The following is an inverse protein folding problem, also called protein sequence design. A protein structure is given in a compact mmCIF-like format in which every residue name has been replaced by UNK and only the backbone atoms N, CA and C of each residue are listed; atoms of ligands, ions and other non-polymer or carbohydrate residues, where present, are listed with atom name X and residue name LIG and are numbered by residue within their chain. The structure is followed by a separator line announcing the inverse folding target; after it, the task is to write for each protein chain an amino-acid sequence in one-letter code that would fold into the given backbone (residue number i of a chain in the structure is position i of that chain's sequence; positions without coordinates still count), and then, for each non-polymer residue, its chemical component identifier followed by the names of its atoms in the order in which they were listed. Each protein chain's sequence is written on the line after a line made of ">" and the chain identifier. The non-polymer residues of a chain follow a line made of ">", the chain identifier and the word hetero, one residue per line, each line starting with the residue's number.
data_IF_460705156019
#
_entry.id   IF_460705156019
#
_cell.length_a   1.000
_cell.length_b   1.000
_cell.length_c   1.000
_cell.angle_alpha   90.00
_cell.angle_beta   90.00
_cell.angle_gamma   90.00
#
_symmetry.space_group_name_H-M   'P 1'
#
loop_
_entity.id
_entity.type
_entity.pdbx_description
1 polymer ?
#
# COMPACT_ATOMS: atom_id res chain seq x y z
N UNK A 1 5.12 -4.79 -24.99
CA UNK A 1 4.88 -4.43 -23.69
C UNK A 1 6.29 -5.36 -23.00
N UNK A 2 5.08 -5.54 -21.60
CA UNK A 2 6.07 -6.28 -20.65
C UNK A 2 6.57 -7.70 -21.21
N UNK A 3 5.39 -8.48 -21.19
CA UNK A 3 5.08 -9.79 -21.84
C UNK A 3 5.99 -10.11 -23.30
N UNK A 4 5.80 -8.86 -24.36
CA UNK A 4 6.22 -9.37 -25.52
C UNK A 4 7.88 -9.27 -25.58
N UNK A 5 8.64 -8.47 -25.02
CA UNK A 5 9.89 -8.25 -24.59
C UNK A 5 10.25 -9.21 -23.87
N UNK A 6 9.78 -9.49 -22.85
CA UNK A 6 10.17 -11.04 -22.21
C UNK A 6 10.19 -12.42 -23.28
N UNK A 7 8.76 -12.61 -24.03
CA UNK A 7 8.86 -13.58 -24.96
C UNK A 7 9.77 -13.40 -25.89
N UNK A 8 10.13 -12.01 -26.33
CA UNK A 8 11.51 -11.88 -27.34
C UNK A 8 13.10 -12.11 -26.84
N UNK A 9 13.24 -12.17 -25.55
CA UNK A 9 13.87 -12.20 -24.80
C UNK A 9 15.21 -11.00 -24.42
N UNK A 10 14.08 -10.10 -24.70
CA UNK A 10 14.87 -8.34 -24.61
C UNK A 10 14.29 -8.35 -23.04
N UNK A 11 15.37 -6.92 -22.10
CA UNK A 11 15.03 -6.96 -21.08
C UNK A 11 14.28 -5.68 -20.98
N UNK A 12 13.36 -5.55 -20.30
CA UNK A 12 12.05 -4.76 -20.17
C UNK A 12 12.76 -3.77 -19.37
N UNK A 13 12.61 -2.63 -19.62
CA UNK A 13 12.76 -1.16 -18.63
C UNK A 13 11.48 -1.25 -17.60
N UNK A 14 12.03 -0.32 -16.25
CA UNK A 14 11.24 0.20 -15.30
C UNK A 14 9.67 0.80 -15.69
N UNK A 15 9.84 0.98 -17.05
CA UNK A 15 8.33 2.09 -17.86
C UNK A 15 7.47 0.55 -18.01
N UNK A 16 8.01 -0.36 -18.74
CA UNK A 16 7.24 -1.46 -19.58
C UNK A 16 6.88 -1.98 -18.34
N UNK A 17 7.28 -2.30 -16.89
CA UNK A 17 7.19 -2.56 -16.01
C UNK A 17 5.87 -1.91 -15.13
N UNK A 18 6.04 -1.05 -15.18
CA UNK A 18 4.88 0.31 -14.52
C UNK A 18 3.59 0.38 -15.75
N UNK A 19 3.79 -0.17 -17.30
CA UNK A 19 2.67 -0.11 -17.60
C UNK A 19 2.42 -1.60 -17.78
N UNK A 20 2.72 -2.17 -17.17
CA UNK A 20 2.15 -3.53 -17.16
C UNK A 20 1.17 -4.03 -16.00
N UNK A 21 1.95 -2.88 -15.10
CA UNK A 21 1.13 -2.95 -13.55
C UNK A 21 -0.32 -2.29 -13.84
N UNK A 22 -0.07 -1.22 -14.71
CA UNK A 22 -1.53 -0.51 -14.76
C UNK A 22 -2.44 -1.06 -15.76
N UNK A 23 -2.46 -2.09 -16.48
CA UNK A 23 -2.80 -2.96 -17.14
C UNK A 23 -3.19 -3.77 -16.60
N UNK A 24 -2.59 -4.52 -16.02
CA UNK A 24 -3.22 -5.70 -14.29
C UNK A 24 -3.96 -4.37 -13.72
N UNK A 25 -4.02 -3.57 -13.15
CA UNK A 25 -5.47 -2.98 -12.25
C UNK A 25 -6.19 -2.22 -12.79
N UNK A 26 -6.15 -2.25 -14.27
CA UNK A 26 -7.54 -2.12 -15.01
C UNK A 26 -8.08 -3.71 -15.30
N UNK A 27 -7.06 -4.38 -15.46
CA UNK A 27 -7.64 -5.74 -15.99
C UNK A 27 -8.40 -6.15 -14.60
N UNK A 28 -7.72 -6.45 -13.51
CA UNK A 28 -8.27 -7.12 -12.33
C UNK A 28 -8.12 -6.09 -11.26
N UNK A 29 -9.47 -4.94 -10.97
CA UNK A 29 -9.36 -4.27 -10.34
C UNK A 29 -9.84 -4.85 -8.73
N UNK A 30 -9.06 -4.04 -7.72
CA UNK A 30 -9.42 -4.73 -6.39
C UNK A 30 -8.36 -6.29 -6.00
N UNK A 31 -7.69 -6.45 -7.06
CA UNK A 31 -7.05 -7.99 -6.77
C UNK A 31 -6.29 -8.18 -5.45
N UNK A 32 -5.94 -6.78 -5.02
CA UNK A 32 -4.82 -6.74 -3.35
C UNK A 32 -5.68 -6.89 -2.36
N UNK A 33 -7.13 -6.25 -2.57
CA UNK A 33 -8.18 -5.94 -1.49
C UNK A 33 -7.93 -7.29 -0.62
N UNK A 34 -8.12 -8.25 -1.16
CA UNK A 34 -8.41 -9.89 -0.26
C UNK A 34 -7.18 -9.86 0.81
N UNK A 35 -6.19 -9.43 0.14
CA UNK A 35 -5.03 -10.49 1.39
C UNK A 35 -4.75 -9.28 2.38
N UNK A 36 -5.23 -7.92 2.00
CA UNK A 36 -5.03 -6.75 2.64
C UNK A 36 -6.00 -6.65 3.92
N UNK A 37 -7.40 -6.80 3.25
CA UNK A 37 -8.45 -7.39 4.50
C UNK A 37 -8.33 -8.53 5.56
N UNK A 38 -7.69 -9.53 4.84
CA UNK A 38 -6.98 -10.86 5.77
C UNK A 38 -6.10 -10.89 6.78
N UNK A 39 -5.30 -10.33 6.35
CA UNK A 39 -4.28 -9.94 7.10
C UNK A 39 -4.31 -8.89 8.13
N UNK A 40 -4.03 -9.63 9.47
CA UNK A 40 -4.36 -8.60 10.88
C UNK A 40 -3.19 -9.26 11.66
N UNK A 41 -3.29 -8.29 12.64
CA UNK A 41 -2.74 -8.15 13.65
C UNK A 41 -2.82 -8.80 15.32
N UNK A 42 -1.92 -8.97 16.08
CA UNK A 42 -2.66 -9.86 17.41
C UNK A 42 -4.00 -9.17 18.06
N UNK A 43 -4.56 -7.99 17.57
CA UNK A 43 -5.86 -7.83 18.16
C UNK A 43 -6.64 -7.59 17.27
N UNK A 44 -6.47 -8.45 16.00
CA UNK A 44 -7.59 -8.48 14.93
C UNK A 44 -7.60 -7.25 13.98
N UNK A 45 -6.53 -6.47 13.88
CA UNK A 45 -6.44 -4.91 12.90
C UNK A 45 -5.76 -5.43 11.69
N UNK A 46 -6.60 -5.33 10.85
CA UNK A 46 -6.01 -5.06 9.14
C UNK A 46 -5.40 -3.67 8.87
N UNK A 47 -4.52 -3.41 8.36
CA UNK A 47 -3.59 -2.62 7.67
C UNK A 47 -4.60 -1.06 7.38
N UNK A 48 -5.65 -1.68 6.57
CA UNK A 48 -6.79 -0.40 6.58
C UNK A 48 -7.11 0.18 8.51
N UNK A 49 -7.64 -0.39 8.98
CA UNK A 49 -8.02 -0.44 10.45
C UNK A 49 -6.60 0.17 11.37
N UNK A 50 -5.56 0.11 10.76
CA UNK A 50 -4.09 0.30 11.38
C UNK A 50 -4.33 1.85 10.99
N UNK A 51 -4.76 2.27 10.05
CA UNK A 51 -4.69 3.89 9.51
C UNK A 51 -5.77 4.20 10.30
N UNK A 52 -6.84 3.94 10.32
CA UNK A 52 -8.15 4.82 10.50
C UNK A 52 -7.94 4.79 12.32
N UNK A 53 -7.15 4.39 12.89
CA UNK A 53 -7.09 4.03 14.53
C UNK A 53 -5.64 5.03 14.91
N UNK A 54 -5.48 6.03 13.66
CA UNK A 54 -4.49 7.67 13.98
C UNK A 54 -5.26 8.40 14.03
N UNK A 55 -6.88 8.90 13.24
CA UNK A 55 -7.88 9.46 13.62
C UNK A 55 -8.49 9.96 14.85
N UNK A 56 -7.89 11.12 15.33
CA UNK A 56 -8.94 11.25 16.37
C UNK A 56 -10.25 12.53 15.90
N UNK A 57 -11.66 11.47 16.03
CA UNK A 57 -12.89 11.63 16.08
C UNK A 57 -13.53 13.15 16.59
N UNK A 58 -12.70 13.55 17.33
CA UNK A 58 -13.08 14.65 17.85
C UNK A 58 -12.45 16.48 17.52
N UNK A 59 -11.51 16.16 16.43
CA UNK A 59 -10.82 16.97 15.90
C UNK A 59 -10.80 16.81 14.73
N UNK A 60 -10.46 15.84 14.10
CA UNK A 60 -10.44 15.32 12.27
C UNK A 60 -11.52 15.35 11.71
N UNK A 61 -12.14 16.38 10.94
CA UNK A 61 -13.31 15.72 9.96
C UNK A 61 -13.40 16.00 8.58
N UNK A 62 -11.72 16.03 8.33
CA UNK A 62 -12.14 16.21 6.57
C UNK A 62 -10.89 15.53 6.59
N UNK A 63 -11.39 14.35 5.39
CA UNK A 63 -9.87 13.16 5.06
C UNK A 63 -10.04 12.85 3.72
N UNK A 64 -8.82 12.56 3.48
CA UNK A 64 -8.57 12.64 2.22
C UNK A 64 -8.02 11.37 2.14
N UNK A 65 -8.44 10.48 1.36
CA UNK A 65 -7.36 8.66 1.07
C UNK A 65 -6.64 9.46 -0.48
N UNK A 66 -5.27 9.13 -0.31
CA UNK A 66 -4.48 9.42 -1.53
C UNK A 66 -4.32 7.96 -2.16
N UNK A 67 -4.59 7.87 -3.41
CA UNK A 67 -4.08 6.51 -3.86
C UNK A 67 -5.53 5.93 -3.25
N UNK A 68 -6.11 6.22 -3.57
CA UNK A 68 -8.00 5.42 -2.81
C UNK A 68 -8.12 3.92 -3.34
N UNK A 69 -7.33 3.76 -4.89
CA UNK A 69 -8.35 2.42 -5.52
C UNK A 69 -9.52 2.35 -5.42
N UNK A 70 -10.17 1.32 -4.76
CA UNK A 70 -11.60 1.21 -4.96
C UNK A 70 -12.25 1.29 -3.98
N UNK A 71 -12.02 2.25 -3.12
CA UNK A 71 -12.04 3.34 -2.07
C UNK A 71 -12.62 2.37 -0.64
N UNK A 72 -11.84 1.55 -0.39
CA UNK A 72 -12.01 0.12 0.71
C UNK A 72 -11.76 1.11 1.91
N UNK A 73 -10.57 1.57 2.03
CA UNK A 73 -10.62 3.25 3.28
C UNK A 73 -11.47 3.55 3.32
N UNK A 74 -12.30 4.21 2.36
CA UNK A 74 -13.03 5.14 2.39
C UNK A 74 -13.98 4.84 2.63
N UNK A 75 -14.80 3.30 2.77
CA UNK A 75 -15.71 2.55 3.41
C UNK A 75 -15.68 2.26 4.95
N UNK A 76 -14.25 1.67 4.85
CA UNK A 76 -14.11 1.61 6.55
C UNK A 76 -14.28 2.80 7.51
N UNK A 77 -13.96 4.12 6.55
CA UNK A 77 -14.53 5.61 7.57
C UNK A 77 -15.95 5.68 7.34
N UNK A 78 -16.11 5.34 6.60
CA UNK A 78 -18.02 5.83 6.13
C UNK A 78 -18.99 4.96 7.40
N UNK A 79 -18.07 3.73 7.91
CA UNK A 79 -19.09 3.12 8.54
C UNK A 79 -18.95 2.99 9.54
N UNK A 80 -16.97 3.72 10.35
CA UNK A 80 -16.77 4.06 11.67
C UNK A 80 -17.03 5.54 12.11
N UNK A 81 -16.81 6.24 11.40
CA UNK A 81 -17.02 7.94 11.54
C UNK A 81 -18.49 8.40 11.66
N UNK A 82 -18.64 9.77 12.62
CA UNK A 82 -20.34 9.97 12.80
C UNK A 82 -20.42 10.86 10.39
N UNK A 83 -21.72 11.25 10.87
CA UNK A 83 -22.01 12.44 9.37
C UNK A 83 -21.25 13.48 9.31
N UNK A 84 -20.49 13.86 10.40
CA UNK A 84 -19.98 15.46 9.67
C UNK A 84 -18.71 14.79 9.48
N UNK A 85 -17.96 14.25 8.70
CA UNK A 85 -17.37 13.73 8.23
C UNK A 85 -17.14 13.84 6.84
N UNK A 86 -16.12 14.65 5.97
CA UNK A 86 -15.73 14.73 4.78
C UNK A 86 -14.61 13.84 4.06
N UNK A 87 -15.45 13.57 3.08
CA UNK A 87 -14.51 12.40 3.11
C UNK A 87 -14.13 12.99 1.57
N UNK A 88 -13.20 12.50 1.02
CA UNK A 88 -12.93 12.52 -0.49
C UNK A 88 -11.50 11.35 -0.96
N UNK A 89 -11.42 11.11 -2.03
CA UNK A 89 -10.78 10.11 -2.36
C UNK A 89 -9.99 10.69 -3.98
N UNK A 90 -8.54 10.15 -4.08
CA UNK A 90 -7.54 10.84 -5.46
C UNK A 90 -7.04 9.33 -5.76
N UNK A 91 -7.17 9.04 -7.02
CA UNK A 91 -6.57 8.08 -7.40
C UNK A 91 -6.03 7.90 -8.89
N UNK A 92 -5.46 8.01 -10.01
CA UNK A 92 -4.88 8.03 -10.80
C UNK A 92 -5.76 6.91 -11.92
N UNK A 93 -6.23 5.92 -11.56
CA UNK A 93 -6.73 4.51 -12.64
C UNK A 93 -8.24 5.05 -12.41
N UNK A 94 -8.79 5.57 -13.25
CA UNK A 94 -10.45 5.77 -14.01
C UNK A 94 -11.07 4.53 -12.92
N UNK A 95 -10.55 3.08 -13.80
CA UNK A 95 -11.29 1.34 -13.58
C UNK A 95 -11.35 1.86 -12.16
N UNK A 96 -10.17 1.85 -11.07
CA UNK A 96 -10.64 1.61 -9.60
C UNK A 96 -11.12 2.50 -9.07
N UNK A 97 -11.79 3.91 -9.67
CA UNK A 97 -12.24 5.05 -9.33
C UNK A 97 -14.00 4.81 -9.58
N UNK A 98 -14.40 4.28 -10.81
CA UNK A 98 -15.73 3.73 -11.36
C UNK A 98 -15.89 2.62 -10.17
N UNK A 99 -15.07 1.34 -9.78
CA UNK A 99 -15.42 0.56 -8.59
C UNK A 99 -15.35 1.42 -7.27
N UNK A 100 -15.05 2.40 -7.29
CA UNK A 100 -15.10 3.42 -5.26
C UNK A 100 -16.43 3.87 -5.67
N UNK A 101 -16.91 4.53 -6.47
CA UNK A 101 -17.80 5.20 -7.11
C UNK A 101 -19.53 4.15 -6.62
N UNK A 102 -18.88 3.06 -7.20
CA UNK A 102 -19.75 2.13 -7.39
C UNK A 102 -19.98 1.55 -5.81
N UNK A 103 -19.29 1.44 -4.97
CA UNK A 103 -18.87 1.06 -3.81
C UNK A 103 -19.61 1.96 -2.75
N UNK A 104 -19.18 3.06 -2.96
CA UNK A 104 -19.76 4.60 -2.20
C UNK A 104 -20.97 4.89 -2.76
N UNK A 105 -22.03 4.79 -3.04
CA UNK A 105 -22.69 5.40 -4.47
C UNK A 105 -23.81 6.22 -3.55
N UNK A 106 -24.69 5.70 -2.59
CA UNK A 106 -24.99 6.31 -1.29
C UNK A 106 -24.39 7.03 -0.69
N UNK A 107 -23.10 7.64 -0.48
CA UNK A 107 -22.23 8.42 -0.16
C UNK A 107 -21.98 9.76 -0.69
N UNK A 108 -21.94 11.15 0.07
CA UNK A 108 -21.57 12.23 -0.40
C UNK A 108 -19.85 12.12 -0.34
N UNK A 109 -18.92 11.51 -0.88
CA UNK A 109 -18.19 11.22 -1.41
C UNK A 109 -17.37 12.49 -2.76
N UNK A 110 -16.20 12.69 -2.11
CA UNK A 110 -15.91 13.97 -3.87
C UNK A 110 -14.47 13.01 -4.18
N UNK A 111 -14.30 12.46 -5.16
CA UNK A 111 -13.58 11.12 -6.05
C UNK A 111 -12.65 12.22 -7.24
N UNK A 112 -11.65 12.33 -7.04
CA UNK A 112 -10.76 12.75 -8.16
C UNK A 112 -9.83 12.23 -9.21
N UNK A 113 -10.03 12.22 -10.21
CA UNK A 113 -9.14 11.49 -11.32
C UNK A 113 -7.65 12.39 -11.36
N UNK A 114 -6.43 12.44 -10.88
CA UNK A 114 -5.39 12.88 -10.79
C UNK A 114 -4.16 11.97 -10.15
N UNK A 115 -3.04 12.59 -10.66
CA UNK A 115 -1.99 11.64 -10.34
C UNK A 115 -1.36 12.22 -9.00
N UNK A 116 -0.86 12.14 -7.80
CA UNK A 116 -0.75 12.43 -7.07
C UNK A 116 0.80 13.32 -6.57
N UNK A 117 1.25 13.97 -7.65
CA UNK A 117 2.36 14.94 -8.19
C UNK A 117 1.11 16.28 -8.50
N UNK A 118 -0.19 16.39 -9.00
CA UNK A 118 -0.65 16.78 -9.55
C UNK A 118 -1.59 16.90 -8.24
N UNK A 119 -1.94 17.54 -7.29
CA UNK A 119 -3.00 17.88 -6.68
C UNK A 119 -3.02 19.64 -6.25
N UNK A 120 -2.64 20.75 -7.09
CA UNK A 120 -3.20 21.72 -7.14
C UNK A 120 -4.29 22.46 -6.81
N UNK A 121 -5.35 21.62 -7.33
CA UNK A 121 -6.54 22.04 -6.76
C UNK A 121 -6.90 21.77 -5.62
N UNK A 122 -6.37 20.86 -4.72
CA UNK A 122 -6.21 20.77 -3.44
C UNK A 122 -5.93 22.69 -2.32
N UNK A 123 -6.56 22.73 -1.76
CA UNK A 123 -6.24 24.10 -1.18
C UNK A 123 -5.26 23.64 -0.06
N UNK A 124 -4.44 24.90 0.16
CA UNK A 124 -3.39 24.29 1.33
C UNK A 124 -3.93 24.73 2.71
N UNK A 125 -3.89 23.67 3.74
CA UNK A 125 -4.10 23.50 4.49
C UNK A 125 -5.55 23.22 5.06
N UNK A 126 -5.98 22.37 4.32
CA UNK A 126 -7.46 21.99 3.88
C UNK A 126 -8.07 20.68 4.51
N UNK A 127 -7.18 20.11 4.75
CA UNK A 127 -7.45 18.39 5.30
C UNK A 127 -6.44 18.14 6.48
N UNK A 128 -7.68 17.76 7.53
CA UNK A 128 -7.29 17.01 8.39
C UNK A 128 -6.41 15.82 8.81
N UNK A 129 -7.15 15.07 7.60
CA UNK A 129 -6.61 13.75 7.63
C UNK A 129 -5.90 13.74 6.03
N UNK A 130 -5.10 13.05 5.63
CA UNK A 130 -4.54 12.24 4.64
C UNK A 130 -4.29 10.99 4.74
N UNK A 131 -4.57 9.73 3.98
CA UNK A 131 -3.84 8.35 4.14
C UNK A 131 -3.62 8.31 2.72
N UNK A 132 -2.74 7.15 3.10
CA UNK A 132 -2.14 6.47 1.81
C UNK A 132 -1.80 5.07 2.03
N UNK A 133 -2.29 4.44 1.52
CA UNK A 133 -2.40 2.93 1.65
C UNK A 133 -1.95 2.24 0.91
N UNK A 134 -0.64 1.88 1.10
CA UNK A 134 0.93 0.75 0.55
C UNK A 134 0.59 1.42 -0.89
N UNK A 135 0.94 2.52 -1.46
CA UNK A 135 1.07 3.24 -2.57
C UNK A 135 1.74 4.65 -2.49
N UNK A 136 2.78 4.58 -1.66
CA UNK A 136 4.11 5.12 -1.46
C UNK A 136 5.01 4.90 -2.56
N UNK A 137 4.88 3.69 -2.25
CA UNK A 137 6.43 3.07 -3.45
C UNK A 137 6.20 2.97 -4.70
N UNK A 138 5.01 3.16 -4.88
CA UNK A 138 4.95 3.26 -6.51
C UNK A 138 4.53 4.66 -6.72
N UNK A 139 4.73 6.27 -6.27
CA UNK A 139 5.09 7.54 -6.44
C UNK A 139 6.16 7.57 -6.85
N UNK A 140 6.31 7.73 -8.23
CA UNK A 140 7.72 8.49 -8.66
C UNK A 140 7.31 9.94 -9.75
N UNK A 141 8.18 10.98 -9.38
CA UNK A 141 8.99 11.50 -8.01
C UNK A 141 8.30 11.37 -6.90
N UNK A 142 8.26 10.91 -5.89
CA UNK A 142 7.77 10.83 -4.36
C UNK A 142 7.95 12.35 -3.78
N UNK A 143 9.25 12.86 -3.74
CA UNK A 143 9.46 13.91 -2.85
C UNK A 143 8.25 15.34 -3.09
N UNK A 144 7.75 15.20 -4.42
CA UNK A 144 6.98 16.52 -4.74
C UNK A 144 6.05 15.88 -3.57
N UNK A 145 5.34 14.87 -3.84
CA UNK A 145 4.24 14.41 -3.08
C UNK A 145 4.09 14.43 -1.63
N UNK A 146 5.26 14.11 -1.10
CA UNK A 146 5.45 14.62 0.06
C UNK A 146 5.62 16.05 0.32
N UNK A 147 5.85 17.11 -0.36
CA UNK A 147 5.99 18.35 -0.24
C UNK A 147 4.46 18.98 -0.43
N UNK A 148 3.91 18.43 -1.37
CA UNK A 148 2.35 18.58 -1.46
C UNK A 148 1.38 18.26 -0.30
N UNK A 149 1.67 16.70 0.28
CA UNK A 149 1.07 16.56 1.39
C UNK A 149 1.38 17.37 2.55
N UNK A 150 2.43 17.81 3.08
CA UNK A 150 2.68 18.88 4.25
C UNK A 150 1.96 19.85 3.51
N UNK A 151 1.88 20.50 2.72
CA UNK A 151 1.10 21.76 2.42
C UNK A 151 -0.07 21.68 2.59
N UNK A 152 -1.19 20.28 2.15
CA UNK A 152 -2.32 20.73 2.25
C UNK A 152 -3.05 20.14 3.64
N UNK A 153 -2.23 19.57 4.53
CA UNK A 153 -2.51 19.69 5.65
C UNK A 153 -2.58 20.57 6.68
N UNK A 154 -3.48 20.63 7.53
CA UNK A 154 -4.12 21.65 8.36
C UNK A 154 -3.06 21.19 9.43
N UNK A 155 -2.19 22.52 10.69
CA UNK A 155 -2.34 22.70 11.72
C UNK A 155 -2.98 21.42 12.62
N UNK A 156 -2.17 20.57 13.30
CA UNK A 156 -2.67 19.57 14.06
C UNK A 156 -3.26 18.29 12.92
N UNK A 157 -2.94 18.39 11.37
CA UNK A 157 -3.25 17.45 10.76
C UNK A 157 -2.23 15.82 10.70
N UNK A 158 -3.25 15.11 10.59
CA UNK A 158 -1.88 13.89 10.18
C UNK A 158 -1.67 13.58 8.95
N UNK A 159 -0.62 12.99 8.53
CA UNK A 159 -0.06 12.19 7.26
C UNK A 159 -0.04 10.58 8.20
N UNK A 160 -0.77 9.25 7.15
CA UNK A 160 -0.82 8.06 8.17
C UNK A 160 -1.33 7.16 6.88
N UNK A 161 0.32 6.21 6.57
CA UNK A 161 -0.08 5.64 5.70
C UNK A 161 0.81 4.55 6.09
N UNK A 162 0.56 3.63 5.31
CA UNK A 162 1.12 1.52 5.64
C UNK A 162 1.83 1.59 3.93
N UNK A 163 3.45 1.14 4.12
CA UNK A 163 4.30 0.80 3.48
C UNK A 163 4.82 -0.87 4.27
N UNK A 164 5.41 -1.04 3.02
CA UNK A 164 6.48 -2.30 3.19
C UNK A 164 7.69 -2.45 4.51
N UNK A 165 7.38 -2.74 4.99
CA UNK A 165 7.98 -3.71 6.48
C UNK A 165 9.30 -4.37 5.81
N UNK A 166 10.18 -4.50 7.01
CA UNK A 166 11.75 -4.80 6.36
C UNK A 166 11.65 -6.25 6.12
N UNK A 167 12.54 -7.00 5.33
CA UNK A 167 12.00 -8.68 4.85
C UNK A 167 12.15 -9.12 6.17
N UNK A 168 13.35 -9.24 7.00
CA UNK A 168 13.33 -9.94 8.27
C UNK A 168 12.67 -9.91 9.41
N UNK A 169 11.65 -8.77 9.69
CA UNK A 169 10.86 -8.07 10.48
C UNK A 169 9.60 -9.68 10.71
N UNK A 170 9.06 -10.25 9.82
CA UNK A 170 7.87 -11.19 9.95
C UNK A 170 8.64 -12.46 9.58
N UNK A 171 8.06 -13.61 10.77
CA UNK A 171 8.48 -15.30 10.83
C UNK A 171 7.92 -15.56 9.40
N UNK A 172 8.86 -16.11 8.25
CA UNK A 172 8.54 -16.87 6.92
C UNK A 172 8.35 -15.97 6.13
N UNK A 173 8.79 -14.63 6.22
CA UNK A 173 8.46 -13.85 5.20
C UNK A 173 9.38 -13.62 3.94
N UNK A 174 10.81 -13.90 4.69
CA UNK A 174 11.64 -13.62 4.08
C UNK A 174 11.64 -14.97 2.63
N UNK A 175 11.41 -16.56 3.23
CA UNK A 175 11.28 -17.41 3.05
C UNK A 175 10.50 -17.52 1.55
N UNK A 176 9.69 -17.49 2.07
CA UNK A 176 8.33 -17.22 1.19
C UNK A 176 8.53 -16.11 0.03
N UNK A 177 9.08 -15.15 0.00
CA UNK A 177 9.21 -14.00 -0.80
C UNK A 177 10.42 -14.39 -2.01
N UNK A 178 11.58 -15.07 -1.51
CA UNK A 178 12.72 -15.65 -1.86
C UNK A 178 12.12 -17.58 -2.72
N UNK A 179 11.09 -18.39 -2.60
CA UNK A 179 10.65 -18.84 -3.10
C UNK A 179 10.15 -18.36 -4.47
N UNK A 180 9.15 -17.58 -4.63
CA UNK A 180 8.39 -16.75 -5.60
C UNK A 180 9.59 -16.03 -6.39
N UNK A 181 10.20 -15.53 -5.75
CA UNK A 181 11.56 -14.35 -6.64
C UNK A 181 12.23 -15.49 -7.64
N UNK A 182 12.46 -16.30 -6.78
CA UNK A 182 14.08 -17.62 -7.35
C UNK A 182 13.27 -17.87 -8.26
N UNK A 183 11.99 -18.61 -8.17
CA UNK A 183 11.18 -19.04 -9.35
C UNK A 183 10.18 -18.18 -10.35
N UNK A 184 10.00 -16.95 -10.20
CA UNK A 184 9.73 -16.43 -11.22
C UNK A 184 11.17 -16.02 -11.74
N UNK A 185 12.38 -15.27 -11.35
CA UNK A 185 13.62 -14.89 -12.18
C UNK A 185 14.34 -16.23 -12.65
N UNK A 186 13.54 -17.30 -12.54
CA UNK A 186 14.28 -18.64 -14.01
C UNK A 186 13.57 -18.30 -14.91
N UNK A 187 12.59 -17.37 -14.86
CA UNK A 187 11.45 -17.64 -16.21
C UNK A 187 11.80 -16.39 -17.02
N UNK A 188 12.23 -15.00 -15.95
CA UNK A 188 12.13 -14.10 -16.28
C UNK A 188 13.21 -13.38 -15.24
N UNK A 189 14.29 -13.10 -15.58
CA UNK A 189 15.99 -12.75 -15.00
C UNK A 189 15.13 -11.43 -14.30
N UNK A 190 15.23 -10.80 -15.18
CA UNK A 190 14.62 -9.28 -14.52
C UNK A 190 13.71 -8.74 -13.43
N UNK A 191 12.45 -9.95 -13.17
CA UNK A 191 11.91 -10.00 -11.94
C UNK A 191 12.71 -9.41 -11.06
N UNK A 192 12.04 -8.34 -10.23
CA UNK A 192 12.62 -7.93 -8.85
C UNK A 192 13.30 -7.12 -9.15
N UNK A 193 14.20 -6.66 -9.68
CA UNK A 193 15.56 -5.90 -9.89
C UNK A 193 15.45 -5.11 -10.43
N UNK A 194 14.02 -5.03 -11.18
CA UNK A 194 13.87 -3.32 -11.57
C UNK A 194 13.28 -2.45 -10.35
N UNK A 195 13.98 -1.69 -10.33
CA UNK A 195 12.86 -0.64 -9.21
C UNK A 195 11.95 0.11 -9.69
N UNK A 196 10.81 0.21 -8.83
CA UNK A 196 9.52 0.53 -8.84
C UNK A 196 9.58 1.90 -7.89
N UNK A 197 9.44 3.38 -8.40
CA UNK A 197 9.41 4.29 -7.36
C UNK A 197 10.53 4.48 -6.18
N UNK A 198 10.32 4.73 -5.13
CA UNK A 198 11.51 5.13 -4.76
C UNK A 198 11.57 4.56 -3.28
N UNK A 199 12.91 3.67 -3.92
CA UNK A 199 13.55 2.57 -2.66
C UNK A 199 13.61 3.00 -1.40
N UNK A 200 13.60 4.19 -1.18
CA UNK A 200 13.92 4.47 0.18
C UNK A 200 12.21 4.86 0.85
N UNK A 201 11.53 4.60 0.84
CA UNK A 201 10.33 3.51 1.35
C UNK A 201 10.36 2.23 2.11
N UNK A 202 11.06 1.91 1.56
CA UNK A 202 11.06 0.29 1.50
C UNK A 202 11.83 -0.30 2.46
N UNK A 203 12.30 0.71 3.68
CA UNK A 203 13.20 0.08 4.36
C UNK A 203 12.41 1.46 5.74
N UNK A 204 12.85 0.65 7.23
CA UNK A 204 12.55 1.98 8.15
C UNK A 204 13.62 2.86 8.38
N UNK A 205 15.10 2.43 8.20
CA UNK A 205 16.10 3.99 8.44
C UNK A 205 15.99 4.61 7.17
N UNK A 206 15.85 4.37 6.04
CA UNK A 206 15.90 5.35 4.74
C UNK A 206 14.49 6.31 4.84
N UNK A 207 13.74 5.69 5.29
CA UNK A 207 12.14 5.93 5.30
C UNK A 207 12.74 7.26 6.40
N UNK A 208 12.90 6.82 7.37
CA UNK A 208 12.69 7.67 8.54
C UNK A 208 13.88 8.62 8.05
N UNK A 209 15.07 8.68 7.08
CA UNK A 209 15.89 10.02 6.55
C UNK A 209 15.18 10.48 5.61
N UNK A 210 14.40 10.03 4.76
CA UNK A 210 13.86 11.16 4.16
C UNK A 210 12.48 11.79 4.86
N UNK A 211 11.19 11.36 5.41
CA UNK A 211 10.30 12.06 6.24
C UNK A 211 10.81 13.16 7.11
N UNK A 212 12.18 12.26 7.95
CA UNK A 212 12.79 13.87 8.69
C UNK A 212 13.06 14.77 8.16
N UNK A 213 13.87 14.68 6.65
CA UNK A 213 14.10 15.64 5.73
C UNK A 213 13.15 16.63 5.18
N UNK A 214 11.83 16.17 5.11
CA UNK A 214 10.82 16.48 4.33
C UNK A 214 9.97 17.22 5.16
N UNK A 215 9.25 16.54 6.67
CA UNK A 215 8.27 16.99 7.43
C UNK A 215 9.03 17.20 8.61
N UNK A 216 10.54 18.45 8.52
CA UNK A 216 11.48 18.49 10.00
C UNK A 216 11.15 18.96 11.21
N UNK A 217 9.88 20.15 11.07
CA UNK A 217 9.35 20.62 11.64
C UNK A 217 7.52 20.11 12.19
N UNK A 218 7.70 18.66 12.03
CA UNK A 218 6.30 17.86 12.32
C UNK A 218 7.15 17.23 13.49
N UNK A 219 5.98 16.41 14.08
CA UNK A 219 6.11 14.72 14.68
C UNK A 219 6.14 13.68 14.22
N UNK A 220 6.78 12.88 13.75
CA UNK A 220 6.88 11.81 12.94
C UNK A 220 7.27 10.52 14.07
N UNK A 221 6.32 9.86 13.98
CA UNK A 221 6.02 8.14 14.19
C UNK A 221 6.07 7.06 13.27
N UNK A 222 7.21 6.49 13.11
CA UNK A 222 7.00 5.11 12.23
C UNK A 222 7.34 3.88 13.22
N UNK A 223 5.82 3.06 13.60
CA UNK A 223 5.98 1.84 14.24
C UNK A 223 5.74 0.49 13.04
N UNK A 224 6.85 -0.39 13.40
CA UNK A 224 6.17 -1.73 12.49
C UNK A 224 5.49 -2.82 12.99
N UNK A 225 4.61 -3.02 12.21
CA UNK A 225 3.62 -3.92 12.64
C UNK A 225 3.74 -5.51 11.87
N UNK A 226 3.30 -6.38 12.30
CA UNK A 226 3.42 -7.99 11.51
C UNK A 226 1.70 -8.66 11.47
N UNK A 227 1.15 -8.23 10.19
CA UNK A 227 -0.10 -8.93 9.68
C UNK A 227 0.03 -9.78 9.29
N UNK A 228 -0.74 -11.16 9.88
CA UNK A 228 -0.77 -12.84 10.08
C UNK A 228 -2.34 -13.13 9.22
N UNK A 229 -2.35 -14.17 8.32
CA UNK A 229 -3.57 -14.61 7.51
C UNK A 229 -2.88 -16.13 7.73
N UNK A 230 -4.08 -16.76 9.05
CA UNK A 230 -3.89 -18.59 8.92
C UNK A 230 -4.77 -18.83 8.53
N UNK A 231 -4.38 -19.69 7.24
CA UNK A 231 -5.65 -20.59 6.68
C UNK A 231 -4.70 -22.00 6.43
N UNK A 232 -5.48 -22.96 5.08
CA UNK A 232 -5.16 -24.26 4.61
C UNK A 232 -3.81 -23.62 3.56
N UNK A 233 -2.55 -24.72 3.70
CA UNK A 233 -1.70 -24.52 2.55
C UNK A 233 -2.21 -24.04 1.57
N UNK A 234 -3.57 -24.42 0.82
CA UNK A 234 -3.54 -24.68 -0.91
C UNK A 234 -4.05 -22.86 -0.64
N UNK A 235 -4.78 -22.26 -0.05
CA UNK A 235 -5.34 -21.06 -0.08
C UNK A 235 -4.30 -20.26 0.37
N UNK A 236 -3.74 -20.19 1.13
CA UNK A 236 -2.09 -19.36 1.53
C UNK A 236 -2.03 -19.44 0.18
N UNK A 237 -0.98 -20.71 -0.55
CA UNK A 237 -0.26 -20.51 -1.65
C UNK A 237 -0.93 -19.69 -3.02
N UNK A 238 -1.78 -19.64 -3.18
CA UNK A 238 -2.66 -18.86 -4.07
C UNK A 238 -2.71 -17.60 -3.92
N UNK A 239 -3.20 -17.29 -2.13
CA UNK A 239 -3.41 -15.34 -2.43
C UNK A 239 -2.03 -14.81 -2.13
N UNK A 240 -1.06 -15.50 -1.80
CA UNK A 240 0.50 -14.98 -1.40
C UNK A 240 0.95 -14.95 -2.88
N UNK A 241 0.78 -16.01 -3.73
CA UNK A 241 1.38 -15.50 -5.13
C UNK A 241 0.88 -14.65 -6.07
N UNK A 242 -0.59 -14.40 -5.49
CA UNK A 242 -1.66 -13.57 -5.88
C UNK A 242 -1.08 -12.28 -5.43
N UNK A 243 -0.63 -11.63 -4.25
CA UNK A 243 0.00 -10.22 -3.75
C UNK A 243 1.08 -10.35 -4.14
N UNK A 244 2.04 -11.13 -4.56
CA UNK A 244 3.38 -10.92 -4.64
C UNK A 244 3.37 -10.54 -6.64
N UNK A 245 2.20 -10.50 -7.33
CA UNK A 245 1.78 -10.57 -8.74
C UNK A 245 2.56 -11.56 -9.50
N UNK A 246 2.71 -12.62 -8.63
CA UNK A 246 3.68 -13.97 -9.49
C UNK A 246 2.12 -14.56 -10.16
N UNK A 247 1.16 -14.48 -9.86
CA UNK A 247 -0.11 -14.97 -10.32
C UNK A 247 -0.35 -13.84 -11.98
N UNK A 248 0.05 -12.87 -12.00
CA UNK A 248 -0.13 -12.03 -13.16
C UNK A 248 1.17 -11.72 -14.12
N UNK A 249 2.23 -12.57 -14.27
CA UNK A 249 3.28 -12.52 -14.88
C UNK A 249 4.23 -14.13 -15.69
N UNK A 250 3.18 -14.81 -14.97
CA UNK A 250 3.54 -16.33 -14.94
C UNK A 250 2.61 -16.89 -15.75
N UNK A 251 2.77 -17.90 -17.07
CA UNK A 251 1.82 -18.55 -17.36
C UNK A 251 0.99 -19.55 -16.81
N UNK A 252 -0.50 -20.02 -17.19
CA UNK A 252 -1.10 -21.20 -16.01
C UNK A 252 -0.24 -22.15 -15.74
N UNK A 253 0.53 -22.80 -16.45
CA UNK A 253 1.41 -23.96 -16.56
C UNK A 253 2.44 -24.07 -15.42
N UNK A 254 2.64 -22.30 -15.43
CA UNK A 254 4.14 -21.91 -14.38
C UNK A 254 3.77 -21.60 -13.13
N UNK A 255 2.64 -20.62 -13.41
CA UNK A 255 1.62 -20.57 -11.73
C UNK A 255 1.65 -21.31 -11.33
N UNK A 256 0.77 -22.78 -11.60
CA UNK A 256 0.81 -24.08 -10.91
C UNK A 256 1.66 -24.53 -10.17
N UNK A 257 2.88 -24.64 -10.89
CA UNK A 257 4.34 -25.28 -10.52
C UNK A 257 4.70 -23.96 -9.69
N UNK A 258 4.38 -23.04 -9.34
CA UNK A 258 4.89 -21.79 -7.99
C UNK A 258 3.88 -22.63 -7.06
N UNK A 259 2.27 -22.44 -7.17
CA UNK A 259 1.49 -22.57 -6.19
C UNK A 259 1.81 -24.15 -5.80
N UNK A 260 2.46 -25.54 -6.41
CA UNK A 260 2.09 -26.23 -5.67
C UNK A 260 4.14 -26.48 -4.69
N UNK A 261 4.94 -25.34 -5.40
CA UNK A 261 6.05 -25.42 -3.98
C UNK A 261 5.31 -24.12 -3.05
N UNK A 262 4.90 -23.76 -3.32
CA UNK A 262 4.51 -22.68 -1.74
C UNK A 262 3.59 -23.54 -1.29
N UNK A 263 2.62 -24.52 -1.86
CA UNK A 263 1.42 -25.53 -0.74
C UNK A 263 2.55 -26.27 0.00
N UNK A 264 3.83 -26.62 -0.69
CA UNK A 264 4.89 -27.52 0.11
C UNK A 264 5.19 -26.85 1.06
N UNK A 265 5.77 -25.87 1.13
CA UNK A 265 6.31 -24.93 2.07
C UNK A 265 5.42 -25.08 3.03
N UNK A 266 3.85 -24.41 3.22
CA UNK A 266 3.13 -24.27 3.54
C UNK A 266 2.44 -25.32 4.56
N UNK A 267 2.85 -26.93 4.59
CA UNK A 267 2.31 -27.96 4.62
C UNK A 267 3.44 -28.28 5.63
N UNK A 268 4.64 -27.78 5.37
CA UNK A 268 5.76 -27.89 6.22
C UNK A 268 5.79 -27.01 7.39
N UNK A 269 4.86 -25.93 7.29
CA UNK A 269 5.21 -24.95 8.46
C UNK A 269 3.81 -25.44 9.34
N UNK A 270 2.20 -26.12 9.11
CA UNK A 270 1.37 -26.29 9.14
C UNK A 270 1.42 -26.68 10.23
N UNK A 271 0.55 -26.63 11.59
CA UNK A 271 -0.16 -27.56 12.77
C UNK A 271 -1.35 -27.34 12.43
N UNK A 272 -2.21 -28.90 12.62
CA UNK A 272 -3.26 -29.17 12.87
C UNK A 272 -4.11 -28.70 11.47
N UNK A 273 -3.57 -28.93 10.32
CA UNK A 273 -3.53 -28.32 8.89
C UNK A 273 -3.81 -27.14 8.37
N UNK A 274 -3.52 -25.95 9.20
CA UNK A 274 -3.49 -24.67 9.03
C UNK A 274 -1.82 -24.28 9.21
N UNK A 275 -1.53 -23.13 8.17
CA UNK A 275 -0.16 -22.45 8.53
C UNK A 275 -0.42 -20.68 8.19
N UNK A 276 0.45 -20.22 8.26
CA UNK A 276 0.01 -18.65 8.86
C UNK A 276 1.22 -17.87 7.58
N UNK A 277 0.61 -17.08 6.81
CA UNK A 277 0.98 -16.46 5.83
C UNK A 277 1.46 -14.43 6.91
N UNK A 278 2.83 -14.23 6.94
CA UNK A 278 3.01 -12.92 8.11
C UNK A 278 3.99 -11.95 7.55
N UNK A 279 3.31 -10.76 7.34
CA UNK A 279 3.23 -9.82 6.06
C UNK A 279 3.88 -8.68 7.35
N UNK A 280 4.66 -8.00 6.94
CA UNK A 280 5.49 -7.16 7.24
C UNK A 280 5.09 -5.74 6.99
N UNK A 281 4.86 -4.57 7.66
CA UNK A 281 4.22 -3.46 7.36
C UNK A 281 4.83 -2.21 8.41
N UNK A 282 5.16 -1.24 8.22
CA UNK A 282 5.66 0.12 8.67
C UNK A 282 4.39 0.80 8.58
N UNK A 283 3.48 1.71 9.67
CA UNK A 283 2.90 2.49 10.02
C UNK A 283 3.47 4.00 9.89
N UNK A 284 3.45 4.39 8.69
CA UNK A 284 3.94 6.15 9.18
C UNK A 284 2.64 7.08 9.43
N UNK A 285 3.19 7.77 10.31
CA UNK A 285 2.39 9.01 11.03
C UNK A 285 2.80 10.11 11.17
N UNK A 286 2.92 11.48 10.44
CA UNK A 286 3.40 12.62 10.30
C UNK A 286 2.41 13.60 10.92
N UNK A 287 2.49 13.75 12.37
CA UNK A 287 1.89 15.19 12.72
C UNK A 287 1.98 16.32 12.24
N UNK A 288 1.61 17.54 11.96
CA UNK A 288 1.75 18.91 11.30
C UNK A 288 1.22 19.77 12.59
N UNK A 289 2.48 20.39 13.53
CA UNK A 289 2.58 20.78 14.73
C UNK A 289 2.66 22.23 13.86
N UNK A 290 1.84 23.27 15.15
CA UNK A 290 2.61 24.77 14.76
C UNK A 290 3.69 24.89 15.76
N UNK A 291 5.11 24.79 14.98
CA UNK A 291 5.69 25.21 16.43
C UNK A 291 6.02 27.38 16.26
N UNK A 292 5.36 27.04 17.45
CA UNK A 292 5.43 28.80 18.11
C UNK A 292 6.99 29.10 18.35
N UNK A 293 7.14 29.54 17.47
CA UNK A 293 8.70 30.10 17.73
C UNK A 293 8.69 30.80 18.82
N UNK A 294 9.20 30.00 20.02
CA UNK A 294 9.43 30.71 21.30
C UNK A 294 10.80 31.34 20.39
N UNK A 295 10.39 32.73 20.13
CA UNK A 295 11.89 33.85 20.30
C UNK A 295 11.97 33.90 21.70
N UNK A 296 13.13 33.29 22.48
CA UNK A 296 13.44 34.27 23.93
C UNK A 296 14.03 34.73 23.87
N UNK A 297 13.85 36.01 24.10
CA UNK A 297 13.88 37.25 24.13
C UNK A 297 15.28 37.15 25.14
#
# INVERSE_FOLDING_TARGET
>A
SWMNKIDLGENPSSQDLLDHLHTIHNRYTGFTEKIATSCCDLSGKNSYELLIDTVDPNSHTDILDLACGSGVLLEYCNKLFPFNFKLSGVDMNDNELKLARSRLSNQDIDFYNAKAQKLNFIKDASKDVIFCHWALTLMDPLVPVLKTIKRILKNQGIFSAIVDGDLHSATGYLEIHNIIYKFVQKIFPNYGLLELGDPRVRSLKTLDELVKKIFYDCEINITPHVLSFKQTPEVLAKEVSGFFYASLVLSSKHYEILVSELSDYFDKTSVDGFSEFNLPVNRLVVKKTSKICSLKK
#
